data_IF_667308800607
#
_entry.id   IF_667308800607
#
_cell.length_a   1.000
_cell.length_b   1.000
_cell.length_c   1.000
_cell.angle_alpha   90.00
_cell.angle_beta   90.00
_cell.angle_gamma   90.00
#
_symmetry.space_group_name_H-M   'P 1'
#
loop_
_entity.id
_entity.type
_entity.pdbx_description
1 polymer ?
#
# COMPACT_ATOMS: atom_id res chain seq x y z
N UNK A 1 -5.76 8.28 -8.09
CA UNK A 1 -5.27 8.42 -6.88
C UNK A 1 -4.34 7.98 -6.31
N UNK A 2 -2.80 8.36 -5.97
CA UNK A 2 -1.68 7.49 -5.40
C UNK A 2 -1.67 7.79 -4.17
N UNK A 3 -2.00 7.10 -2.78
CA UNK A 3 -1.62 7.83 -1.38
C UNK A 3 -1.43 6.04 -0.71
N UNK A 4 -0.58 6.76 0.48
CA UNK A 4 -0.26 5.69 2.16
C UNK A 4 -1.62 6.00 2.78
N UNK A 5 -2.50 7.03 3.10
CA UNK A 5 -3.54 7.78 3.57
C UNK A 5 -4.87 8.11 2.60
N UNK A 6 -6.15 7.31 2.53
CA UNK A 6 -7.04 8.36 1.79
C UNK A 6 -8.20 8.78 2.51
N UNK A 7 -8.38 8.83 3.46
CA UNK A 7 -8.98 9.29 4.61
C UNK A 7 -9.64 10.82 4.38
N UNK A 8 -8.46 11.86 4.01
CA UNK A 8 -9.30 12.74 3.74
C UNK A 8 -10.45 13.05 2.47
N UNK A 9 -9.66 12.28 1.72
CA UNK A 9 -10.30 12.41 -0.02
C UNK A 9 -11.60 11.19 -0.42
N UNK A 10 -11.52 10.30 0.93
CA UNK A 10 -12.61 9.65 1.26
C UNK A 10 -14.10 10.32 1.12
N UNK A 11 -14.16 11.40 2.21
CA UNK A 11 -15.28 12.61 2.09
C UNK A 11 -15.80 13.16 1.02
N UNK A 12 -14.97 12.83 0.22
CA UNK A 12 -15.29 13.65 -1.09
C UNK A 12 -15.41 12.85 -2.43
N UNK A 13 -15.64 11.25 -2.30
CA UNK A 13 -16.14 10.00 -3.55
C UNK A 13 -17.26 10.69 -3.88
N UNK A 14 -18.20 11.11 -3.07
CA UNK A 14 -19.80 11.27 -3.34
C UNK A 14 -19.51 12.30 -4.35
N UNK A 15 -19.06 13.38 -4.41
CA UNK A 15 -18.79 14.98 -5.56
C UNK A 15 -18.39 14.15 -6.20
N UNK A 16 -17.44 13.58 -6.37
CA UNK A 16 -16.13 12.45 -7.35
C UNK A 16 -17.68 12.04 -8.32
N UNK A 17 -18.49 11.30 -7.79
CA UNK A 17 -18.94 10.63 -8.66
C UNK A 17 -20.16 10.94 -9.08
N UNK A 18 -20.77 11.99 -8.31
CA UNK A 18 -21.81 13.06 -9.34
C UNK A 18 -21.45 13.83 -10.06
N UNK A 19 -20.00 14.45 -9.70
CA UNK A 19 -19.47 14.83 -11.27
C UNK A 19 -19.17 14.05 -12.15
N UNK A 20 -19.39 12.62 -12.33
CA UNK A 20 -19.12 12.07 -13.58
C UNK A 20 -17.92 11.02 -13.62
N UNK A 21 -16.70 11.65 -12.33
CA UNK A 21 -15.33 11.28 -12.71
C UNK A 21 -15.41 10.14 -12.28
N UNK A 22 -14.22 9.30 -13.57
CA UNK A 22 -13.60 7.87 -13.41
C UNK A 22 -12.34 8.06 -12.45
N UNK A 23 -12.17 7.11 -11.77
CA UNK A 23 -10.62 7.03 -10.60
C UNK A 23 -10.52 5.81 -9.94
N UNK A 24 -9.39 5.68 -10.08
CA UNK A 24 -8.81 4.38 -9.20
C UNK A 24 -8.07 5.05 -7.98
N UNK A 25 -7.72 3.95 -7.09
CA UNK A 25 -6.63 4.37 -6.08
C UNK A 25 -5.52 3.76 -6.12
N UNK A 26 -4.24 3.90 -6.36
CA UNK A 26 -3.05 3.10 -5.77
C UNK A 26 -2.49 3.32 -4.22
N UNK A 27 -3.06 2.18 -3.55
CA UNK A 27 -2.78 2.21 -2.15
C UNK A 27 -1.83 1.84 -1.62
N UNK A 28 -0.30 2.03 -1.44
CA UNK A 28 0.28 1.44 -0.52
C UNK A 28 0.27 0.89 0.99
N UNK A 29 0.15 -0.20 0.93
CA UNK A 29 0.43 -1.15 2.28
C UNK A 29 1.65 -2.37 2.51
N UNK A 30 3.15 -1.71 3.03
CA UNK A 30 3.54 -2.62 3.16
C UNK A 30 4.26 -3.65 4.56
N UNK A 31 3.39 -2.94 5.69
CA UNK A 31 3.51 -3.21 6.81
C UNK A 31 4.90 -3.32 7.54
N UNK A 32 6.12 -2.60 7.28
CA UNK A 32 6.87 -2.21 7.58
C UNK A 32 7.23 -2.11 8.69
N UNK A 33 8.45 -2.08 9.62
CA UNK A 33 8.58 -0.93 10.86
C UNK A 33 8.43 0.12 10.83
N UNK A 34 8.19 0.72 11.48
CA UNK A 34 7.97 2.61 11.70
C UNK A 34 9.43 2.79 11.45
N UNK A 35 10.79 2.29 12.04
CA UNK A 35 12.03 2.97 11.51
C UNK A 35 12.28 2.84 10.02
N UNK A 36 11.67 2.31 9.17
CA UNK A 36 11.59 1.91 7.87
C UNK A 36 10.59 3.25 7.04
N UNK A 37 9.18 3.50 7.79
CA UNK A 37 7.97 4.17 7.26
C UNK A 37 7.19 4.80 8.49
N UNK A 38 7.96 5.79 8.93
CA UNK A 38 7.51 6.85 9.63
C UNK A 38 6.32 7.27 9.84
N UNK A 39 6.04 8.03 8.22
CA UNK A 39 5.41 9.13 8.33
C UNK A 39 3.57 8.37 7.70
N UNK A 40 3.41 6.93 7.93
CA UNK A 40 2.33 5.91 7.30
C UNK A 40 1.55 5.64 8.41
N UNK A 41 0.20 5.92 8.23
CA UNK A 41 -0.63 5.25 9.13
C UNK A 41 -0.22 3.82 9.83
N UNK A 42 -0.56 3.54 10.66
CA UNK A 42 -0.46 2.17 11.74
C UNK A 42 -1.06 1.13 10.42
N UNK A 43 -0.05 0.09 10.18
CA UNK A 43 -0.82 -0.83 9.38
C UNK A 43 -2.19 -1.45 9.76
N UNK A 44 -2.57 -1.63 10.99
CA UNK A 44 -3.79 -2.11 11.16
C UNK A 44 -5.00 -1.20 10.43
N UNK A 45 -4.33 0.33 10.86
CA UNK A 45 -5.22 1.24 10.58
C UNK A 45 -5.35 1.62 9.05
N UNK A 46 -4.43 1.49 8.17
CA UNK A 46 -4.28 1.37 7.02
C UNK A 46 -5.12 -0.02 6.23
N UNK A 47 -4.93 -1.24 6.71
CA UNK A 47 -5.75 -2.45 6.49
C UNK A 47 -7.49 -1.76 6.11
N UNK A 48 -7.89 -1.66 7.56
CA UNK A 48 -9.29 -0.64 8.24
C UNK A 48 -10.02 -0.11 6.56
N UNK A 49 -8.76 0.88 6.64
CA UNK A 49 -9.11 1.48 5.34
C UNK A 49 -9.05 1.84 4.32
N UNK A 50 -7.92 0.67 3.95
CA UNK A 50 -8.37 -0.25 2.40
C UNK A 50 -9.39 -0.90 2.68
N UNK A 51 -10.02 -1.42 3.25
CA UNK A 51 -11.45 -1.85 3.09
C UNK A 51 -12.45 -1.39 3.40
N UNK A 52 -12.51 -0.12 3.71
CA UNK A 52 -13.72 0.74 4.10
C UNK A 52 -13.82 1.45 2.81
N UNK A 53 -12.65 1.93 2.18
CA UNK A 53 -12.50 2.45 0.87
C UNK A 53 -12.87 1.36 -0.27
N UNK A 54 -12.50 0.16 -0.40
CA UNK A 54 -12.79 -0.88 -0.89
C UNK A 54 -14.45 -0.51 -0.97
N UNK A 55 -15.05 -0.97 -0.31
CA UNK A 55 -16.65 -1.47 -0.29
C UNK A 55 -17.25 -0.15 -0.29
N UNK A 56 -16.57 1.48 -0.25
CA UNK A 56 -17.62 2.39 -1.11
C UNK A 56 -17.13 2.14 -2.45
N UNK A 57 -16.09 2.08 -3.40
CA UNK A 57 -16.03 2.22 -4.49
C UNK A 57 -15.55 1.10 -5.18
N UNK A 58 -15.66 -0.74 -4.78
CA UNK A 58 -15.28 -1.33 -4.91
C UNK A 58 -13.69 -1.58 -5.41
N UNK A 59 -13.82 -3.23 -5.10
CA UNK A 59 -12.80 -3.85 -5.14
C UNK A 59 -11.86 -3.63 -6.85
N UNK A 60 -12.27 -3.39 -7.56
CA UNK A 60 -11.80 -2.80 -9.07
C UNK A 60 -10.95 -1.66 -8.88
N UNK A 61 -11.64 -0.66 -8.22
CA UNK A 61 -11.21 0.33 -8.34
C UNK A 61 -9.96 0.58 -7.09
N UNK A 62 -9.55 -0.29 -6.19
CA UNK A 62 -8.24 -0.12 -5.23
C UNK A 62 -7.12 -0.64 -5.44
N UNK A 63 -5.96 -0.59 -6.03
CA UNK A 63 -5.15 -1.27 -6.28
C UNK A 63 -4.12 -1.18 -5.32
N UNK A 64 -3.86 -2.52 -4.40
CA UNK A 64 -3.02 -2.57 -3.46
C UNK A 64 -1.30 -2.83 -3.80
N UNK A 65 -0.58 -1.99 -3.41
CA UNK A 65 0.50 -1.32 -3.18
C UNK A 65 1.54 -2.58 -2.21
N UNK A 66 2.45 -3.27 -2.69
CA UNK A 66 3.23 -3.76 -1.85
C UNK A 66 4.66 -3.10 -2.45
N UNK A 67 4.98 -2.14 -2.44
CA UNK A 67 5.98 -1.46 -2.63
C UNK A 67 6.39 -0.39 -2.84
N UNK A 68 7.51 0.14 -2.47
CA UNK A 68 9.04 -1.15 -3.14
C UNK A 68 9.27 -2.20 -1.63
N UNK A 69 9.91 -3.18 -2.06
CA UNK A 69 10.14 -4.25 -1.66
C UNK A 69 11.28 -3.75 -1.90
N UNK A 70 11.85 -3.52 -0.28
CA UNK A 70 13.37 -3.12 0.13
C UNK A 70 14.00 -4.07 1.44
N UNK A 71 14.93 -4.91 0.40
CA UNK A 71 15.54 -5.95 0.24
C UNK A 71 16.91 -5.78 1.72
N UNK A 72 16.92 -5.45 2.87
CA UNK A 72 17.93 -5.34 4.06
C UNK A 72 17.79 -6.16 5.37
N UNK A 73 18.59 -6.09 6.14
CA UNK A 73 18.82 -6.64 7.26
C UNK A 73 17.20 -6.41 8.43
N UNK A 74 16.48 -5.17 8.04
CA UNK A 74 15.39 -5.21 8.77
C UNK A 74 13.96 -5.82 8.38
N UNK A 75 14.04 -5.84 7.28
CA UNK A 75 13.37 -6.95 6.51
C UNK A 75 13.94 -7.79 5.24
N UNK A 76 13.80 -9.06 5.42
CA UNK A 76 14.62 -10.45 5.02
C UNK A 76 13.52 -10.45 4.16
N UNK A 77 13.50 -11.81 3.28
CA UNK A 77 12.52 -12.25 1.98
C UNK A 77 11.73 -13.25 2.75
N UNK A 78 12.00 -13.79 4.01
CA UNK A 78 10.92 -14.29 4.74
C UNK A 78 10.18 -13.88 5.53
N UNK A 79 10.34 -12.87 5.89
CA UNK A 79 9.31 -11.31 6.31
C UNK A 79 8.56 -10.74 5.23
N UNK A 80 8.92 -10.53 4.14
CA UNK A 80 8.40 -9.86 3.38
C UNK A 80 7.24 -11.33 3.10
N UNK A 81 7.34 -12.53 2.68
CA UNK A 81 6.74 -13.07 2.52
C UNK A 81 6.02 -13.38 3.71
N UNK A 82 6.02 -13.61 5.05
CA UNK A 82 4.59 -13.24 6.02
C UNK A 82 4.28 -12.11 5.88
N UNK A 83 4.57 -10.91 6.05
CA UNK A 83 4.13 -9.21 5.75
C UNK A 83 2.88 -9.33 4.53
N UNK A 84 3.50 -10.12 3.44
CA UNK A 84 2.74 -9.97 2.23
C UNK A 84 1.44 -10.73 2.63
N UNK A 85 1.71 -12.10 3.12
CA UNK A 85 0.50 -12.90 3.29
C UNK A 85 -0.07 -13.15 4.02
N UNK A 86 0.17 -12.17 5.41
CA UNK A 86 -0.91 -11.71 6.52
C UNK A 86 -1.52 -10.62 5.73
N UNK A 87 -1.25 -10.07 5.54
CA UNK A 87 -1.78 -8.19 4.65
C UNK A 87 -3.15 -8.80 3.45
N UNK A 88 -2.33 -9.88 2.48
CA UNK A 88 -3.17 -10.57 1.35
C UNK A 88 -4.27 -11.58 2.12
N UNK A 89 -4.11 -11.92 2.89
CA UNK A 89 -5.53 -12.60 3.69
C UNK A 89 -6.62 -11.51 4.18
N UNK A 90 -6.01 -10.44 4.39
CA UNK A 90 -6.62 -9.15 5.22
C UNK A 90 -7.61 -8.38 4.24
N UNK A 91 -6.92 -8.59 3.17
CA UNK A 91 -7.46 -7.66 1.78
C UNK A 91 -8.21 -8.77 0.96
N UNK A 92 -8.61 -9.87 1.52
CA UNK A 92 -9.06 -10.65 0.74
C UNK A 92 -10.88 -10.36 0.43
N UNK A 93 -10.65 -10.70 -1.70
CA UNK A 93 -11.85 -10.05 -1.64
C UNK A 93 -12.13 -8.49 -2.03
N UNK A 94 -11.16 -7.48 -1.27
CA UNK A 94 -11.18 -5.87 -1.40
C UNK A 94 -10.52 -5.45 -2.15
N UNK A 95 -9.93 -6.12 -3.12
CA UNK A 95 -8.97 -5.88 -4.22
C UNK A 95 -9.11 -7.33 -5.53
N UNK A 96 -8.45 -6.79 -7.17
CA UNK A 96 -8.28 -7.42 -7.89
C UNK A 96 -6.91 -7.21 -8.44
N UNK A 97 -5.94 -6.26 -7.74
CA UNK A 97 -4.88 -6.44 -8.15
C UNK A 97 -3.34 -5.73 -7.15
N UNK A 98 -2.69 -6.44 -7.47
CA UNK A 98 -1.81 -5.95 -6.16
C UNK A 98 -0.42 -5.49 -7.25
N UNK A 99 0.39 -4.62 -7.29
CA UNK A 99 1.51 -3.73 -7.48
C UNK A 99 2.85 -4.27 -6.40
N UNK A 100 3.78 -4.54 -7.04
CA UNK A 100 5.09 -5.03 -6.56
C UNK A 100 5.87 -4.55 -7.44
N UNK A 101 7.20 -3.83 -6.77
CA UNK A 101 8.59 -3.53 -7.30
C UNK A 101 9.65 -3.85 -6.28
N UNK A 102 10.67 -3.98 -6.69
CA UNK A 102 12.16 -4.08 -5.72
C UNK A 102 12.66 -3.09 -6.13
N UNK A 103 13.02 -2.50 -5.40
CA UNK A 103 14.02 -1.01 -4.84
C UNK A 103 15.73 -1.75 -4.61
N UNK A 104 16.53 -1.32 -5.83
CA UNK A 104 17.65 -1.57 -5.86
C UNK A 104 17.92 -0.55 -4.92
N UNK A 105 18.68 -0.63 -3.51
CA UNK A 105 19.40 0.19 -2.79
C UNK A 105 20.58 0.02 -3.40
N UNK A 106 20.82 1.09 -4.55
CA UNK A 106 22.41 1.10 -5.25
C UNK A 106 23.64 1.29 -4.22
N UNK A 107 24.16 0.62 -4.45
CA UNK A 107 25.64 0.84 -3.86
C UNK A 107 26.38 1.46 -4.38
N UNK A 108 26.05 2.72 -4.70
CA UNK A 108 27.46 3.80 -4.99
C UNK A 108 27.87 4.40 -3.44
N UNK A 109 28.43 4.05 -2.67
CA UNK A 109 30.13 3.70 -3.02
C UNK A 109 30.10 2.57 -2.07
N UNK A 110 31.17 1.62 -2.25
CA UNK A 110 31.79 0.53 -1.48
C UNK A 110 32.88 0.00 -2.37
N UNK A 111 33.33 0.93 -3.23
CA UNK A 111 34.89 0.68 -4.20
C UNK A 111 35.31 2.81 -4.24
N UNK A 112 35.78 2.58 -3.09
CA UNK A 112 36.56 3.79 -2.47
C UNK A 112 36.96 4.68 -1.03
N UNK A 113 36.80 3.46 -0.25
CA UNK A 113 37.20 3.28 0.96
C UNK A 113 38.61 3.12 1.15
#
# INVERSE_FOLDING_TARGET
>A
FWTRNPQMLMRHLSELNQRGYQYYFQYTITGYPKILESNVPNPNKAIRTFIELSDLIGPERVIWRYDPILLCNMVDIREHKRLFDKIAHLLAGKTKKVVISFADLYAKTDRNL
#
